data_IF_165834358034
#
_entry.id   IF_165834358034
#
_cell.length_a   1.000
_cell.length_b   1.000
_cell.length_c   1.000
_cell.angle_alpha   90.00
_cell.angle_beta   90.00
_cell.angle_gamma   90.00
#
_symmetry.space_group_name_H-M   'P 1'
#
loop_
_entity.id
_entity.type
_entity.pdbx_description
1 polymer ?
#
# COMPACT_ATOMS: atom_id res chain seq x y z
N UNK A 1 -20.29 16.59 -18.17
CA UNK A 1 -20.38 17.03 -16.95
C UNK A 1 -18.93 17.19 -15.71
N UNK A 2 -18.61 18.20 -15.71
CA UNK A 2 -17.00 18.03 -15.11
C UNK A 2 -17.14 17.64 -13.73
N UNK A 3 -16.87 16.39 -13.07
CA UNK A 3 -16.70 16.22 -11.72
C UNK A 3 -16.24 17.17 -11.24
N UNK A 4 -16.25 17.51 -10.21
CA UNK A 4 -15.61 18.11 -9.26
C UNK A 4 -14.89 16.87 -8.03
N UNK A 5 -13.80 17.14 -8.12
CA UNK A 5 -12.94 15.90 -7.40
C UNK A 5 -13.24 16.41 -5.83
N UNK A 6 -13.03 17.57 -5.34
CA UNK A 6 -13.10 18.08 -4.50
C UNK A 6 -14.22 18.77 -3.80
N UNK A 7 -15.33 18.46 -2.72
CA UNK A 7 -16.38 19.48 -2.25
C UNK A 7 -16.00 19.38 -1.62
N UNK A 8 -16.37 21.24 -1.06
CA UNK A 8 -15.78 21.62 0.40
C UNK A 8 -16.55 20.96 1.92
N UNK A 9 -17.52 20.21 1.50
CA UNK A 9 -18.50 19.56 2.39
C UNK A 9 -17.40 18.27 3.59
N UNK A 10 -16.07 18.06 2.74
CA UNK A 10 -15.50 16.79 3.34
C UNK A 10 -14.10 17.67 4.54
N UNK A 11 -13.53 18.62 4.64
CA UNK A 11 -12.55 18.87 5.09
C UNK A 11 -11.74 18.57 4.05
N UNK A 12 -10.04 18.99 4.54
CA UNK A 12 -9.25 18.61 4.39
C UNK A 12 -8.50 17.45 5.09
N UNK A 13 -7.93 16.25 4.96
CA UNK A 13 -7.19 15.35 5.71
C UNK A 13 -5.60 14.93 4.97
N UNK A 14 -4.88 14.95 6.20
CA UNK A 14 -2.98 14.70 5.72
C UNK A 14 -3.19 13.31 5.80
N UNK A 15 -2.44 12.74 5.00
CA UNK A 15 -2.07 11.25 5.01
C UNK A 15 -0.99 10.97 4.27
N UNK A 16 -0.70 9.86 4.62
CA UNK A 16 0.68 9.23 3.95
C UNK A 16 0.10 7.43 2.82
N UNK A 17 0.34 7.44 1.67
CA UNK A 17 -0.14 6.06 0.72
C UNK A 17 0.81 5.57 0.40
N UNK A 18 2.32 5.79 1.11
CA UNK A 18 3.30 4.59 0.78
C UNK A 18 4.25 4.80 1.94
N UNK A 19 4.29 3.42 2.39
CA UNK A 19 5.31 3.48 3.35
C UNK A 19 5.22 1.86 4.29
N UNK A 20 6.74 1.68 4.74
CA UNK A 20 7.00 0.04 5.14
C UNK A 20 7.01 -0.13 6.54
N UNK A 21 7.20 -1.19 7.36
CA UNK A 21 7.58 -1.22 8.95
C UNK A 21 8.24 -2.46 8.80
N UNK A 22 8.79 -3.04 10.02
CA UNK A 22 9.39 -4.53 10.17
C UNK A 22 8.77 -5.69 9.35
N UNK A 23 7.40 -5.52 8.51
CA UNK A 23 6.77 -6.36 7.83
C UNK A 23 7.51 -6.91 7.15
N UNK A 24 8.01 -5.80 6.20
CA UNK A 24 9.35 -5.93 4.67
C UNK A 24 10.15 -5.59 5.75
N UNK A 25 10.49 -4.33 4.84
CA UNK A 25 12.14 -3.50 4.99
C UNK A 25 11.89 -2.79 5.69
N UNK A 26 11.05 -1.91 6.32
CA UNK A 26 11.27 -0.59 7.42
C UNK A 26 11.59 -1.20 8.41
N UNK A 27 12.33 0.50 9.12
CA UNK A 27 12.79 0.00 9.87
C UNK A 27 11.98 0.27 11.97
N UNK A 28 11.14 0.54 11.60
CA UNK A 28 9.77 0.74 12.50
C UNK A 28 8.70 -0.53 12.17
N UNK A 29 8.31 -0.48 13.84
CA UNK A 29 7.54 -1.80 14.04
C UNK A 29 5.94 -1.42 13.23
N UNK A 30 5.09 -2.05 12.69
CA UNK A 30 3.92 -1.37 12.42
C UNK A 30 3.27 -0.05 13.34
N UNK A 31 2.82 -0.90 14.91
CA UNK A 31 2.49 -0.45 16.01
C UNK A 31 3.20 1.19 15.83
N UNK A 32 4.49 1.54 15.60
CA UNK A 32 5.82 2.52 15.87
C UNK A 32 5.18 3.42 14.92
N UNK A 33 4.89 2.92 13.64
CA UNK A 33 4.47 3.79 12.22
C UNK A 33 3.54 4.64 12.18
N UNK A 34 2.39 3.96 12.93
CA UNK A 34 1.02 4.04 13.20
C UNK A 34 0.76 5.31 14.03
N UNK A 35 1.52 5.44 15.43
CA UNK A 35 2.25 6.61 16.34
C UNK A 35 2.35 7.36 15.72
N UNK A 36 3.83 7.25 15.51
CA UNK A 36 4.88 8.86 14.57
C UNK A 36 3.55 9.14 14.00
N UNK A 37 2.78 8.74 12.53
CA UNK A 37 1.93 9.38 11.81
C UNK A 37 0.95 10.03 12.50
N UNK A 38 0.31 9.70 13.64
CA UNK A 38 -0.70 10.54 13.71
C UNK A 38 -0.32 11.54 15.10
N UNK A 39 0.97 10.72 16.03
CA UNK A 39 2.02 12.11 16.30
C UNK A 39 2.02 13.26 15.67
N UNK A 40 2.70 12.96 14.80
CA UNK A 40 3.11 14.18 13.55
C UNK A 40 1.64 14.47 12.43
N UNK A 41 0.81 14.42 13.56
CA UNK A 41 -1.22 15.11 12.97
C UNK A 41 -1.32 14.67 11.70
N UNK A 42 -0.91 13.43 10.99
CA UNK A 42 -1.70 12.93 10.34
C UNK A 42 -3.26 11.91 10.52
N UNK A 43 -3.81 12.01 9.23
CA UNK A 43 -5.08 11.55 9.69
C UNK A 43 -5.79 10.27 9.47
N UNK A 44 -4.71 9.81 8.76
CA UNK A 44 -4.39 7.99 8.39
C UNK A 44 -2.60 7.89 7.58
N UNK A 45 -2.88 6.52 7.76
CA UNK A 45 -1.60 5.97 6.82
C UNK A 45 -1.93 4.30 6.00
N UNK A 46 -1.10 4.62 4.95
CA UNK A 46 -0.96 3.23 4.59
C UNK A 46 0.57 2.50 4.78
N UNK A 47 0.22 1.16 5.49
CA UNK A 47 1.42 0.42 5.88
C UNK A 47 1.28 -0.78 3.89
N UNK A 48 2.05 0.23 3.15
CA UNK A 48 2.18 -0.47 1.86
C UNK A 48 3.26 -1.47 2.13
N UNK A 49 3.61 -2.43 2.41
CA UNK A 49 4.42 -3.75 2.85
C UNK A 49 4.77 -4.00 1.30
N UNK A 50 6.22 -4.30 1.07
CA UNK A 50 6.29 -4.90 -0.41
C UNK A 50 5.64 -6.27 0.20
N UNK A 51 4.94 -6.58 -0.97
CA UNK A 51 4.26 -7.77 -1.25
C UNK A 51 4.74 -9.02 -2.31
N UNK A 52 5.48 -9.31 -1.39
CA UNK A 52 6.37 -10.87 -2.66
C UNK A 52 6.93 -11.55 -2.30
N UNK A 53 7.53 -12.58 -2.60
CA UNK A 53 8.24 -13.80 -2.26
C UNK A 53 9.51 -14.10 -2.08
N UNK A 54 10.06 -12.69 -2.35
CA UNK A 54 11.68 -12.70 -2.01
C UNK A 54 11.51 -12.41 -0.41
N UNK A 55 12.12 -12.84 0.66
CA UNK A 55 12.56 -12.92 1.98
C UNK A 55 13.17 -12.16 2.68
N UNK A 56 14.37 -11.57 1.65
CA UNK A 56 15.27 -10.12 1.86
C UNK A 56 14.39 -9.29 2.14
N UNK A 57 13.42 -8.86 1.82
CA UNK A 57 12.78 -7.53 1.78
C UNK A 57 11.51 -7.74 1.64
N UNK A 58 10.64 -8.28 1.51
CA UNK A 58 9.22 -8.50 1.34
C UNK A 58 8.59 -9.97 2.71
N UNK A 59 6.94 -9.69 2.14
CA UNK A 59 6.29 -10.61 2.97
C UNK A 59 5.65 -11.55 2.07
N UNK A 60 5.39 -12.46 2.62
CA UNK A 60 3.66 -13.65 1.41
C UNK A 60 2.59 -12.70 2.00
N UNK A 61 2.33 -11.88 2.84
CA UNK A 61 1.05 -11.48 3.33
C UNK A 61 0.80 -10.36 3.50
N UNK A 62 -0.31 -9.23 2.94
CA UNK A 62 -0.53 -8.41 3.87
C UNK A 62 -0.67 -7.96 5.04
N UNK A 63 -0.38 -6.93 5.70
CA UNK A 63 -0.50 -6.48 7.37
C UNK A 63 -1.91 -5.91 6.95
N UNK A 64 -2.94 -6.39 7.70
CA UNK A 64 -3.73 -5.54 8.58
C UNK A 64 -3.71 -4.96 9.61
N UNK A 65 -3.15 -3.38 9.60
CA UNK A 65 -3.09 -2.67 10.91
C UNK A 65 -4.33 -2.03 11.43
N UNK A 66 -5.44 -2.30 10.83
CA UNK A 66 -6.92 -1.83 11.58
C UNK A 66 -7.45 -2.14 12.77
N UNK A 67 -6.25 -2.80 13.56
CA UNK A 67 -6.80 -3.01 14.87
C UNK A 67 -5.54 -1.53 15.77
N UNK A 68 -5.11 -0.54 14.97
CA UNK A 68 -4.40 0.16 15.59
C UNK A 68 -5.32 1.37 14.98
N UNK A 69 -6.55 1.54 14.36
CA UNK A 69 -7.15 2.40 14.04
C UNK A 69 -8.26 3.29 15.22
N UNK A 70 -8.69 4.73 15.28
CA UNK A 70 -8.62 5.20 16.33
C UNK A 70 -10.25 6.18 15.39
N UNK A 71 -10.72 7.06 16.55
CA UNK A 71 -11.89 8.05 15.72
C UNK A 71 -11.40 8.72 15.85
N UNK A 72 -9.99 9.47 15.08
CA UNK A 72 -8.98 10.58 14.83
C UNK A 72 -8.15 10.00 13.84
N UNK A 73 -8.03 8.77 13.23
CA UNK A 73 -6.90 8.05 12.19
C UNK A 73 -6.95 6.79 11.90
N UNK A 74 -7.27 6.62 11.05
CA UNK A 74 -6.90 5.73 9.92
C UNK A 74 -6.08 4.88 9.47
N UNK A 75 -5.99 3.54 9.48
CA UNK A 75 -4.99 2.92 8.13
C UNK A 75 -5.78 1.91 7.43
N UNK A 76 -4.88 2.15 6.35
CA UNK A 76 -5.54 1.62 5.22
C UNK A 76 -4.93 0.56 4.85
N UNK A 77 -5.57 -0.60 4.32
CA UNK A 77 -4.86 -1.82 4.34
C UNK A 77 -4.14 -1.60 2.82
N UNK A 78 -3.08 -1.89 2.36
CA UNK A 78 -2.07 -1.89 1.36
C UNK A 78 -1.03 -2.67 1.26
N UNK A 79 -0.32 -2.54 0.14
CA UNK A 79 0.37 -3.08 -0.77
C UNK A 79 1.38 -2.44 -1.41
N UNK A 80 2.46 -2.64 -1.35
CA UNK A 80 3.65 -2.25 -2.57
C UNK A 80 4.07 -3.85 -3.38
N UNK A 81 2.77 -3.82 -4.40
CA UNK A 81 2.83 -5.81 -4.89
C UNK A 81 4.44 -5.45 -6.46
N UNK A 82 4.86 -6.29 -6.52
CA UNK A 82 5.78 -6.63 -7.30
C UNK A 82 5.81 -8.02 -8.14
N UNK A 83 6.25 -7.72 -9.42
CA UNK A 83 6.16 -8.39 -10.55
C UNK A 83 7.44 -8.40 -11.23
N UNK A 84 8.11 -9.57 -12.51
CA UNK A 84 8.70 -9.57 -13.14
C UNK A 84 8.66 -8.31 -14.16
N UNK A 85 9.48 -7.49 -13.95
CA UNK A 85 9.61 -6.46 -14.76
C UNK A 85 10.72 -6.52 -15.97
N UNK A 86 10.95 -5.74 -17.37
CA UNK A 86 11.88 -5.76 -18.02
C UNK A 86 13.31 -5.53 -17.40
N UNK A 87 14.69 -5.74 -18.37
CA UNK A 87 15.92 -5.57 -18.03
C UNK A 87 16.17 -3.90 -17.27
N UNK A 88 15.56 -3.08 -18.29
CA UNK A 88 15.55 -1.89 -17.52
C UNK A 88 14.90 -1.19 -16.41
N UNK A 89 13.53 -1.57 -15.81
CA UNK A 89 12.99 -1.38 -14.75
C UNK A 89 14.03 -1.56 -13.34
N UNK A 90 13.67 -1.09 -12.28
CA UNK A 90 14.16 -0.95 -11.07
C UNK A 90 14.17 -2.45 -10.77
N UNK A 91 15.88 -2.51 -10.58
CA UNK A 91 15.86 -4.02 -9.86
C UNK A 91 15.39 -5.44 -10.44
N UNK A 92 14.55 -4.95 -11.98
CA UNK A 92 13.57 -6.02 -12.70
C UNK A 92 12.91 -6.21 -12.64
N UNK A 93 12.14 -5.81 -11.32
CA UNK A 93 10.78 -5.57 -11.19
C UNK A 93 9.73 -4.57 -11.18
N UNK A 94 8.60 -4.85 -11.51
CA UNK A 94 7.63 -3.48 -11.12
C UNK A 94 6.98 -3.30 -9.78
N UNK A 95 7.13 -2.19 -9.52
CA UNK A 95 6.57 -1.41 -8.16
C UNK A 95 5.78 -0.26 -8.23
N UNK A 96 4.33 -1.12 -7.76
CA UNK A 96 3.23 -1.26 -8.49
C UNK A 96 2.40 -0.96 -6.53
N UNK A 97 2.10 0.51 -5.93
CA UNK A 97 1.56 0.75 -4.67
C UNK A 97 -0.16 0.64 -4.76
N UNK A 98 -0.60 -0.44 -3.98
CA UNK A 98 -2.07 -0.41 -4.11
C UNK A 98 -2.78 -0.68 -2.94
N UNK A 99 -3.50 0.65 -2.58
CA UNK A 99 -3.99 1.16 -1.47
C UNK A 99 -5.81 0.82 -1.79
N UNK A 100 -6.47 0.07 -0.30
CA UNK A 100 -7.12 -0.23 -0.35
C UNK A 100 -7.50 -1.45 -0.67
N UNK A 101 -6.42 -2.35 -0.92
CA UNK A 101 -6.26 -4.23 -0.88
C UNK A 101 -7.47 -4.67 0.07
N UNK A 102 -8.12 -5.89 -0.07
CA UNK A 102 -8.60 -6.67 0.45
C UNK A 102 -7.17 -8.14 1.74
N UNK A 103 -7.33 -7.59 2.62
CA UNK A 103 -5.81 -8.23 3.69
C UNK A 103 -5.33 -9.54 3.13
N UNK A 104 -6.56 -10.15 2.30
CA UNK A 104 -6.15 -11.44 1.78
C UNK A 104 -5.71 -11.99 0.00
N UNK A 105 -5.41 -10.54 -0.56
CA UNK A 105 -4.79 -10.47 -1.97
C UNK A 105 -3.38 -11.31 -1.98
N UNK A 106 -3.43 -12.11 -2.62
CA UNK A 106 -2.57 -12.84 -3.02
C UNK A 106 -1.35 -12.19 -3.81
N UNK A 107 0.30 -12.71 -3.33
CA UNK A 107 1.06 -12.34 -4.35
C UNK A 107 1.07 -12.45 -5.57
N UNK A 108 1.74 -12.32 -6.43
CA UNK A 108 1.47 -11.86 -7.91
C UNK A 108 2.02 -13.69 -8.49
N UNK A 109 1.56 -13.71 -9.64
CA UNK A 109 2.21 -15.27 -10.14
C UNK A 109 3.40 -14.74 -10.65
N UNK A 110 4.64 -15.63 -10.95
CA UNK A 110 6.06 -15.60 -11.47
C UNK A 110 5.53 -15.25 -12.51
N UNK A 111 4.41 -15.41 -13.16
CA UNK A 111 4.51 -15.13 -15.07
C UNK A 111 3.35 -14.19 -14.98
N UNK A 112 2.84 -13.32 -14.13
CA UNK A 112 2.19 -12.34 -13.90
C UNK A 112 2.64 -11.06 -14.72
N UNK A 113 2.54 -10.49 -15.46
CA UNK A 113 2.97 -9.02 -16.10
C UNK A 113 2.26 -7.65 -15.26
N UNK A 114 2.98 -6.77 -15.25
CA UNK A 114 2.99 -5.26 -14.28
C UNK A 114 1.46 -5.18 -14.59
N UNK A 115 0.86 -5.10 -15.59
CA UNK A 115 -0.93 -4.52 -16.39
C UNK A 115 -1.87 -6.00 -15.92
N UNK A 116 -1.59 -6.81 -15.82
CA UNK A 116 -1.97 -7.73 -15.42
C UNK A 116 -2.27 -7.45 -14.05
N UNK A 117 -1.90 -7.68 -13.12
CA UNK A 117 -1.19 -7.21 -11.45
C UNK A 117 -2.54 -5.92 -11.10
N UNK A 118 -2.08 -4.97 -12.05
CA UNK A 118 -3.02 -3.81 -11.62
C UNK A 118 -4.18 -3.72 -11.92
N UNK A 119 -4.74 -4.52 -13.13
CA UNK A 119 -6.17 -5.00 -13.16
C UNK A 119 -6.11 -5.84 -12.79
N UNK A 120 -5.86 -6.50 -11.86
CA UNK A 120 -6.11 -7.83 -10.44
C UNK A 120 -6.42 -6.56 -9.03
N UNK A 121 -5.62 -6.06 -9.21
CA UNK A 121 -5.30 -5.09 -7.75
C UNK A 121 -6.43 -3.95 -8.12
N UNK A 122 -6.81 -3.54 -9.02
CA UNK A 122 -8.23 -2.48 -9.42
C UNK A 122 -9.48 -2.93 -9.14
N UNK A 123 -9.32 -4.51 -9.87
CA UNK A 123 -11.07 -5.39 -9.32
C UNK A 123 -11.26 -5.81 -8.46
N UNK A 124 -10.14 -6.21 -7.43
CA UNK A 124 -10.18 -6.17 -5.86
C UNK A 124 -10.84 -4.93 -5.15
N UNK A 125 -10.27 -3.49 -5.77
CA UNK A 125 -10.97 -1.97 -5.58
C UNK A 125 -9.87 -1.10 -5.18
N UNK A 126 -8.81 -1.55 -5.17
CA UNK A 126 -7.80 -0.66 -4.74
C UNK A 126 -7.74 0.67 -5.80
N UNK A 127 -7.02 1.31 -5.23
CA UNK A 127 -6.82 2.85 -5.83
C UNK A 127 -4.68 2.29 -6.26
N UNK A 128 -4.47 2.63 -7.53
CA UNK A 128 -3.08 2.15 -7.80
C UNK A 128 -2.16 3.01 -8.32
N UNK A 129 -0.57 3.14 -7.90
CA UNK A 129 -0.23 4.01 -8.87
C UNK A 129 1.63 3.11 -8.68
N UNK A 130 1.92 3.62 -9.79
CA UNK A 130 2.97 3.16 -10.45
C UNK A 130 4.36 3.60 -9.16
N UNK A 131 5.17 3.10 -8.70
CA UNK A 131 6.14 3.73 -7.91
C UNK A 131 7.44 3.87 -8.45
#
# INVERSE_FOLDING_TARGET
MATTLFTSAAGVFRGNLHGHSTHSDGQNSPADVVRLHREAGYDFTCLSEHLWTDPRFSAPTIIDATAFDSADFITIISAELHCPGKAHDKDGLWHIVANGLPADFPVADSSETGPELVARAVAAGASVTIA
#
